data_IF_885780999575
#
_entry.id   IF_885780999575
#
_cell.length_a   1.000
_cell.length_b   1.000
_cell.length_c   1.000
_cell.angle_alpha   90.00
_cell.angle_beta   90.00
_cell.angle_gamma   90.00
#
_symmetry.space_group_name_H-M   'P 1'
#
loop_
_entity.id
_entity.type
_entity.pdbx_description
1 polymer ?
#
# COMPACT_ATOMS: atom_id res chain seq x y z
N UNK A 1 -15.58 -6.77 -9.27
CA UNK A 1 -15.11 -8.28 -8.36
C UNK A 1 -16.75 -8.12 -7.63
N UNK A 2 -17.37 -6.86 -7.27
CA UNK A 2 -18.70 -6.87 -6.50
C UNK A 2 -19.57 -6.73 -7.32
N UNK A 3 -19.95 -6.56 -8.80
CA UNK A 3 -20.84 -6.20 -9.81
C UNK A 3 -21.09 -4.55 -9.95
N UNK A 4 -20.39 -4.03 -9.46
CA UNK A 4 -20.39 -2.62 -9.70
C UNK A 4 -19.54 -1.69 -10.86
N UNK A 5 -20.49 -1.05 -11.66
CA UNK A 5 -19.79 -0.65 -12.72
C UNK A 5 -18.95 0.94 -12.29
N UNK A 6 -17.79 0.56 -12.62
CA UNK A 6 -16.87 1.49 -12.29
C UNK A 6 -16.15 2.42 -13.50
N UNK A 7 -16.34 3.61 -13.64
CA UNK A 7 -15.96 4.12 -14.61
C UNK A 7 -14.76 5.16 -13.79
N UNK A 8 -13.15 4.78 -13.95
CA UNK A 8 -12.45 5.54 -13.44
C UNK A 8 -11.97 6.79 -14.37
N UNK A 9 -11.92 7.87 -13.33
CA UNK A 9 -11.67 9.59 -13.55
C UNK A 9 -10.80 10.09 -12.75
N UNK A 10 -10.02 11.21 -13.54
CA UNK A 10 -9.20 11.67 -12.98
C UNK A 10 -9.99 12.56 -11.74
N UNK A 11 -9.23 12.50 -10.83
CA UNK A 11 -9.08 12.91 -8.82
C UNK A 11 -9.68 14.57 -9.42
N UNK A 12 -8.98 15.31 -10.40
CA UNK A 12 -9.13 16.25 -10.62
C UNK A 12 -10.61 16.75 -11.02
N UNK A 13 -10.83 15.85 -12.59
CA UNK A 13 -12.67 16.62 -12.73
C UNK A 13 -13.20 15.65 -11.94
N UNK A 14 -13.11 14.92 -11.22
CA UNK A 14 -13.86 14.20 -10.08
C UNK A 14 -14.69 15.27 -8.87
N UNK A 15 -16.13 15.40 -9.25
CA UNK A 15 -17.55 15.88 -8.49
C UNK A 15 -17.70 14.57 -7.55
N UNK A 16 -17.96 15.21 -6.22
CA UNK A 16 -18.71 13.84 -5.44
C UNK A 16 -20.40 14.52 -5.81
N UNK A 17 -21.23 12.85 -5.41
CA UNK A 17 -22.57 12.89 -5.67
C UNK A 17 -23.01 13.34 -4.52
N UNK A 18 -24.56 14.01 -4.31
CA UNK A 18 -25.56 14.47 -3.90
C UNK A 18 -26.15 13.57 -3.07
N UNK A 19 -25.19 13.08 -2.08
CA UNK A 19 -25.43 11.73 -1.30
C UNK A 19 -24.87 12.22 -0.17
N UNK A 20 -25.61 11.40 1.08
CA UNK A 20 -24.55 11.33 2.29
C UNK A 20 -23.82 9.88 2.28
N UNK A 21 -22.39 10.44 2.75
CA UNK A 21 -21.28 9.73 2.23
C UNK A 21 -20.62 9.79 4.44
N UNK A 22 -20.55 8.12 5.02
CA UNK A 22 -20.01 8.30 6.39
C UNK A 22 -18.38 8.47 6.15
N UNK A 23 -18.27 7.92 5.43
CA UNK A 23 -16.60 7.10 5.11
C UNK A 23 -15.84 7.61 3.91
N UNK A 24 -15.43 8.86 4.02
CA UNK A 24 -14.16 8.60 2.57
C UNK A 24 -12.83 8.52 2.80
N UNK A 25 -12.35 6.96 2.20
CA UNK A 25 -11.19 6.25 1.49
C UNK A 25 -10.61 7.33 0.91
N UNK A 26 -9.16 7.15 1.08
CA UNK A 26 -8.38 7.87 0.01
C UNK A 26 -6.62 7.40 0.10
N UNK A 27 -5.59 7.35 -0.83
CA UNK A 27 -4.80 7.10 -0.92
C UNK A 27 -3.35 7.76 -1.95
N UNK A 28 -3.91 9.55 -1.52
CA UNK A 28 -2.34 9.99 -2.28
C UNK A 28 -1.54 9.47 -3.37
N UNK A 29 -1.12 10.01 -4.43
CA UNK A 29 0.09 9.55 -5.15
C UNK A 29 1.65 9.94 -3.90
N UNK A 30 2.17 8.57 -4.02
CA UNK A 30 3.47 8.93 -2.68
C UNK A 30 4.55 8.88 -3.72
N UNK A 31 4.20 8.83 -4.49
CA UNK A 31 5.43 8.67 -6.05
C UNK A 31 6.89 10.14 -5.48
N UNK A 32 6.23 11.50 -5.39
CA UNK A 32 6.82 12.18 -4.75
C UNK A 32 7.30 12.52 -3.56
N UNK A 33 6.51 11.90 -2.59
CA UNK A 33 7.25 11.27 -1.15
C UNK A 33 7.86 10.26 -1.16
N UNK A 34 8.02 9.50 -2.09
CA UNK A 34 8.58 8.09 -1.56
C UNK A 34 10.20 8.52 -1.59
N UNK A 35 10.76 7.62 -0.93
CA UNK A 35 12.45 7.52 -0.66
C UNK A 35 13.14 6.65 -1.83
N UNK A 36 12.19 6.29 -2.79
CA UNK A 36 12.50 5.40 -3.82
C UNK A 36 12.25 6.76 -5.22
N UNK A 37 11.56 7.67 -4.96
CA UNK A 37 10.99 8.82 -6.11
C UNK A 37 11.77 9.86 -6.43
N UNK A 38 11.50 10.85 -6.80
CA UNK A 38 12.28 12.37 -7.09
C UNK A 38 12.02 13.03 -5.88
N UNK A 39 11.59 12.72 -4.81
CA UNK A 39 11.03 13.77 -3.93
C UNK A 39 10.58 15.37 -3.83
N UNK A 40 10.00 15.48 -5.03
CA UNK A 40 9.32 16.72 -5.35
C UNK A 40 8.30 17.89 -4.35
N UNK A 41 8.21 16.68 -3.46
CA UNK A 41 7.23 17.08 -2.45
C UNK A 41 5.28 17.54 -3.21
N UNK A 42 4.48 17.63 -2.11
CA UNK A 42 3.51 17.95 -2.92
C UNK A 42 2.50 19.14 -2.18
N UNK A 43 3.14 20.75 -2.42
CA UNK A 43 2.40 21.56 -2.16
C UNK A 43 1.40 21.89 -2.70
N UNK A 44 0.28 22.69 -2.11
CA UNK A 44 -0.74 22.78 -3.47
C UNK A 44 -0.60 23.67 -4.63
N UNK A 45 -1.43 23.55 -5.51
CA UNK A 45 -0.63 24.02 -6.89
C UNK A 45 0.37 23.75 -7.28
N UNK A 46 1.61 23.15 -6.88
CA UNK A 46 2.81 22.78 -7.76
C UNK A 46 2.82 22.11 -8.80
N UNK A 47 1.72 21.31 -9.12
CA UNK A 47 1.89 20.24 -10.20
C UNK A 47 2.47 19.09 -10.07
N UNK A 48 2.43 18.86 -8.94
CA UNK A 48 3.28 17.37 -8.43
C UNK A 48 2.19 16.69 -8.47
N UNK A 49 2.61 15.16 -8.46
CA UNK A 49 1.53 14.34 -8.11
C UNK A 49 0.40 14.14 -7.23
N UNK A 50 1.83 14.51 -5.53
CA UNK A 50 1.84 14.36 -4.59
C UNK A 50 0.64 15.53 -4.01
N UNK A 51 0.48 16.68 -4.93
CA UNK A 51 -0.40 17.85 -4.76
C UNK A 51 -1.71 17.59 -4.77
N UNK A 52 -1.92 16.37 -5.56
CA UNK A 52 -3.74 15.94 -5.56
C UNK A 52 -3.79 15.26 -4.35
N UNK A 53 -3.34 14.80 -3.11
CA UNK A 53 -3.91 15.02 -1.56
C UNK A 53 -4.87 15.91 -1.45
N UNK A 54 -4.21 17.43 -2.10
CA UNK A 54 -5.41 18.95 -1.84
C UNK A 54 -6.70 18.24 -2.95
N UNK A 55 -6.96 17.85 -3.62
CA UNK A 55 -8.47 17.05 -4.41
C UNK A 55 -8.94 17.01 -3.35
N UNK A 56 -8.28 15.95 -2.14
CA UNK A 56 -9.66 16.19 -1.13
C UNK A 56 -10.32 17.00 -0.61
N UNK A 57 -9.64 17.99 -0.23
CA UNK A 57 -9.67 19.06 0.47
C UNK A 57 -11.45 19.85 -0.52
N UNK A 58 -10.48 19.55 -1.70
CA UNK A 58 -11.57 20.71 -3.02
C UNK A 58 -13.12 19.59 -2.70
N UNK A 59 -13.12 18.49 -2.74
CA UNK A 59 -13.95 17.22 -2.69
C UNK A 59 -14.69 17.37 -1.35
N UNK A 60 -14.31 17.24 -0.29
CA UNK A 60 -14.95 17.96 0.80
C UNK A 60 -15.70 19.29 0.76
N UNK A 61 -15.12 20.32 0.33
CA UNK A 61 -15.49 21.62 0.30
C UNK A 61 -16.64 21.67 -0.59
N UNK A 62 -16.95 20.85 -1.92
CA UNK A 62 -17.70 20.63 -2.73
C UNK A 62 -19.20 19.55 -2.03
N UNK A 63 -18.67 18.59 -0.86
CA UNK A 63 -19.96 18.23 -0.82
C UNK A 63 -20.91 18.96 0.56
N UNK A 64 -22.21 18.56 0.00
CA UNK A 64 -23.41 19.39 0.71
C UNK A 64 -23.50 18.84 2.40
N UNK A 65 -23.08 17.75 2.35
CA UNK A 65 -23.20 16.97 4.02
C UNK A 65 -21.73 16.71 3.92
N UNK A 66 -20.59 16.76 4.58
CA UNK A 66 -19.52 16.32 5.18
C UNK A 66 -19.20 15.08 5.32
N UNK A 67 -18.45 14.27 4.67
CA UNK A 67 -18.25 12.62 5.81
C UNK A 67 -18.11 12.65 6.85
N UNK A 68 -18.55 11.44 8.03
CA UNK A 68 -18.21 11.82 9.59
C UNK A 68 -16.75 11.65 9.83
N UNK A 69 -16.38 10.59 8.66
CA UNK A 69 -14.97 10.34 8.64
C UNK A 69 -13.92 9.91 7.68
N UNK A 70 -12.84 10.34 7.69
CA UNK A 70 -12.02 10.50 6.38
C UNK A 70 -10.67 9.59 6.69
N UNK A 71 -10.43 8.58 6.14
CA UNK A 71 -9.33 7.80 6.17
C UNK A 71 -8.21 7.86 5.03
N UNK A 72 -7.13 8.94 5.83
CA UNK A 72 -6.11 8.30 4.34
C UNK A 72 -4.71 7.70 4.97
N UNK A 73 -4.22 7.08 3.98
CA UNK A 73 -2.85 6.09 3.68
C UNK A 73 -2.19 6.50 3.15
N UNK A 74 -0.83 6.66 3.68
CA UNK A 74 0.42 6.83 2.64
C UNK A 74 1.51 6.33 2.87
N UNK A 75 3.14 6.71 2.43
CA UNK A 75 4.11 6.15 3.01
C UNK A 75 4.67 7.03 3.84
N UNK A 76 5.44 6.03 5.30
CA UNK A 76 5.79 7.22 6.39
C UNK A 76 6.90 7.95 5.83
N UNK A 77 7.32 7.73 4.65
CA UNK A 77 8.11 9.13 3.51
C UNK A 77 7.42 10.35 4.18
N UNK A 78 6.03 10.74 3.48
CA UNK A 78 5.30 12.01 4.12
C UNK A 78 6.12 12.86 5.37
N UNK A 79 6.43 11.98 6.47
CA UNK A 79 7.01 12.33 7.48
C UNK A 79 8.62 12.92 7.19
N UNK A 80 9.34 12.58 6.46
CA UNK A 80 10.51 13.12 6.30
C UNK A 80 10.36 14.75 6.32
N UNK A 81 11.90 15.15 6.40
CA UNK A 81 12.36 16.37 6.51
C UNK A 81 11.89 17.44 5.30
N UNK A 82 11.55 17.14 4.72
CA UNK A 82 11.37 18.20 3.10
C UNK A 82 9.81 17.88 2.56
N UNK A 83 9.32 17.13 3.41
CA UNK A 83 8.05 16.74 2.97
C UNK A 83 7.07 17.15 4.05
N UNK A 84 7.42 16.81 5.19
CA UNK A 84 5.98 17.35 6.22
C UNK A 84 5.29 18.27 6.10
N UNK A 85 5.90 19.57 5.64
CA UNK A 85 5.52 20.54 5.45
C UNK A 85 4.09 20.63 4.96
N UNK A 86 3.73 19.82 3.79
CA UNK A 86 2.54 18.85 2.97
C UNK A 86 1.60 18.47 3.81
N UNK A 87 2.15 17.52 4.09
CA UNK A 87 1.43 16.68 5.14
C UNK A 87 0.95 17.51 6.67
N UNK A 88 1.62 18.80 7.49
CA UNK A 88 1.19 18.96 8.16
C UNK A 88 0.11 20.56 7.65
N UNK A 89 0.48 20.66 6.50
CA UNK A 89 -0.77 21.67 5.74
C UNK A 89 -1.79 20.98 5.27
N UNK A 90 -2.19 19.52 4.71
CA UNK A 90 -3.13 18.96 5.23
C UNK A 90 -4.09 18.60 6.37
N UNK A 91 -3.18 18.60 7.40
CA UNK A 91 -3.89 18.77 8.43
C UNK A 91 -4.40 19.55 9.40
N UNK A 92 -4.45 21.38 8.54
CA UNK A 92 -4.46 22.34 9.37
C UNK A 92 -5.99 22.78 8.40
N UNK A 93 -5.47 21.94 6.98
CA UNK A 93 -6.96 22.34 6.11
C UNK A 93 -8.08 21.19 6.30
N UNK A 94 -7.85 20.18 6.79
CA UNK A 94 -8.62 19.34 7.61
C UNK A 94 -9.54 19.79 8.75
N UNK A 95 -8.34 20.37 9.86
CA UNK A 95 -9.08 21.36 10.83
C UNK A 95 -9.62 22.25 10.73
N UNK A 96 -9.58 23.13 9.51
CA UNK A 96 -10.37 24.19 9.29
C UNK A 96 -11.75 23.52 8.53
N UNK A 97 -11.64 22.46 7.89
CA UNK A 97 -13.18 22.12 7.79
C UNK A 97 -14.07 21.61 9.03
N UNK A 98 -13.47 21.56 10.33
CA UNK A 98 -14.27 20.87 11.25
C UNK A 98 -13.69 19.52 11.79
N UNK A 99 -12.46 19.04 11.40
CA UNK A 99 -11.99 17.28 11.70
C UNK A 99 -11.25 17.75 12.94
N UNK A 100 -11.42 16.86 13.36
CA UNK A 100 -9.93 16.36 14.29
C UNK A 100 -9.44 15.19 13.52
N UNK A 101 -7.76 14.94 13.80
CA UNK A 101 -7.06 14.30 13.55
C UNK A 101 -6.28 13.34 14.00
N UNK A 102 -6.32 12.41 14.04
CA UNK A 102 -5.42 11.39 14.80
C UNK A 102 -4.72 10.59 14.07
N UNK A 103 -3.18 10.47 14.28
CA UNK A 103 -2.49 9.80 13.00
C UNK A 103 -0.87 8.92 14.22
N UNK A 104 -0.67 7.80 13.24
CA UNK A 104 0.01 6.61 13.57
C UNK A 104 0.59 5.84 12.35
N UNK A 105 1.86 5.53 13.06
CA UNK A 105 2.36 4.74 11.47
C UNK A 105 2.50 3.47 12.07
N UNK A 106 1.93 2.60 11.30
CA UNK A 106 1.19 1.40 11.58
C UNK A 106 2.15 0.22 11.02
N UNK A 107 2.70 -1.04 11.33
CA UNK A 107 3.56 -2.11 10.78
C UNK A 107 2.35 -2.92 10.12
N UNK A 108 2.22 -3.66 8.69
CA UNK A 108 1.14 -5.12 8.63
C UNK A 108 1.69 -6.20 9.42
N UNK A 109 3.34 -6.71 9.90
CA UNK A 109 3.33 -6.92 11.47
C UNK A 109 3.15 -7.36 12.61
N UNK A 110 2.19 -5.83 12.73
CA UNK A 110 1.52 -6.08 14.22
C UNK A 110 -0.14 -6.56 13.73
N UNK A 111 -0.54 -6.91 13.03
CA UNK A 111 -2.07 -7.07 12.11
C UNK A 111 -1.87 -8.74 11.55
N UNK A 112 -0.99 -9.73 11.87
CA UNK A 112 -1.37 -11.02 11.63
C UNK A 112 -0.42 -11.13 10.15
N UNK A 113 -0.04 -10.26 9.52
CA UNK A 113 0.33 -10.09 7.90
C UNK A 113 2.78 -10.24 8.54
N UNK A 114 2.53 -10.84 7.76
CA UNK A 114 4.31 -11.74 7.86
C UNK A 114 5.21 -10.41 7.03
N UNK A 115 4.57 -9.05 6.52
CA UNK A 115 5.56 -8.39 5.74
C UNK A 115 5.62 -7.00 6.48
N UNK A 116 6.89 -6.59 6.25
CA UNK A 116 7.81 -5.38 6.92
C UNK A 116 7.07 -4.13 5.93
N UNK A 117 5.66 -3.58 6.06
CA UNK A 117 5.34 -2.80 5.38
C UNK A 117 4.72 -1.62 6.52
N UNK A 118 5.59 -0.40 6.88
CA UNK A 118 5.13 0.42 7.73
C UNK A 118 4.19 1.42 6.79
N UNK A 119 3.46 1.79 6.66
CA UNK A 119 2.66 3.05 6.68
C UNK A 119 1.77 4.17 7.38
N UNK A 120 1.71 5.25 7.01
CA UNK A 120 1.09 6.50 8.05
C UNK A 120 -0.50 6.08 7.46
N UNK A 121 -1.23 6.51 8.93
CA UNK A 121 -2.67 6.41 8.76
C UNK A 121 -3.38 7.43 9.21
N UNK A 122 -3.67 8.34 8.76
CA UNK A 122 -4.76 9.76 9.45
C UNK A 122 -6.21 9.02 9.34
N UNK A 123 -6.78 9.32 10.37
CA UNK A 123 -7.96 8.97 10.90
C UNK A 123 -8.68 10.68 11.62
N UNK A 124 -9.56 11.31 10.91
CA UNK A 124 -9.78 12.50 10.84
C UNK A 124 -11.36 12.33 11.06
N UNK A 125 -11.97 12.70 12.01
CA UNK A 125 -13.26 12.58 12.31
C UNK A 125 -13.61 13.89 12.73
N UNK A 126 -14.99 14.39 11.71
CA UNK A 126 -16.10 15.77 11.83
C UNK A 126 -16.48 15.76 13.29
N UNK A 127 -15.99 17.23 13.57
CA UNK A 127 -16.09 17.43 15.67
C UNK A 127 -14.85 16.48 16.34
N UNK A 128 -15.49 15.99 17.03
CA UNK A 128 -14.46 15.70 18.19
C UNK A 128 -14.21 14.15 17.84
N UNK A 129 -12.94 13.70 18.07
CA UNK A 129 -11.94 12.32 17.45
C UNK A 129 -12.24 11.62 18.84
N UNK A 130 -12.99 10.59 19.12
CA UNK A 130 -12.73 9.78 20.09
C UNK A 130 -12.23 8.75 19.86
N UNK A 131 -11.48 8.22 18.79
CA UNK A 131 -10.45 7.35 18.17
C UNK A 131 -9.55 7.09 18.81
N UNK A 132 -8.69 6.18 18.87
CA UNK A 132 -7.56 5.47 19.39
C UNK A 132 -6.99 4.46 19.30
N UNK A 133 -5.69 4.93 17.97
CA UNK A 133 -4.49 3.93 17.43
C UNK A 133 -4.48 2.69 18.55
N UNK A 134 -4.03 3.44 19.99
CA UNK A 134 -3.38 2.26 21.05
C UNK A 134 -4.83 0.85 21.67
N UNK A 135 -6.40 1.71 20.76
CA UNK A 135 -7.16 0.52 21.07
C UNK A 135 -7.19 0.22 20.44
N UNK A 136 -6.28 -0.41 18.87
CA UNK A 136 -6.19 -1.54 17.98
C UNK A 136 -5.87 -2.73 17.92
N UNK A 137 -7.03 -3.55 17.88
CA UNK A 137 -6.63 -5.45 17.85
C UNK A 137 -5.53 -5.65 17.25
N UNK A 138 -4.15 -5.62 17.85
CA UNK A 138 -3.32 -6.43 17.71
C UNK A 138 -3.17 -7.69 17.07
N UNK A 139 -2.54 -8.45 16.06
CA UNK A 139 -2.08 -9.57 16.38
C UNK A 139 -0.57 -9.88 15.90
N UNK A 140 -0.13 -10.83 16.21
CA UNK A 140 1.38 -11.49 15.97
C UNK A 140 1.45 -11.68 14.63
N UNK A 141 2.48 -11.37 13.69
CA UNK A 141 2.69 -12.46 12.62
C UNK A 141 2.64 -13.68 12.21
N UNK A 142 1.73 -14.20 11.74
CA UNK A 142 2.01 -15.56 11.14
C UNK A 142 2.90 -15.96 10.38
N UNK A 143 3.49 -17.44 10.66
CA UNK A 143 4.59 -17.53 10.05
C UNK A 143 4.15 -17.48 8.27
N UNK A 144 5.42 -16.75 7.36
CA UNK A 144 5.50 -16.82 6.28
C UNK A 144 4.75 -18.18 5.35
N UNK A 145 5.73 -19.04 6.11
CA UNK A 145 5.08 -20.44 4.91
C UNK A 145 3.49 -20.45 5.03
N UNK A 146 2.82 -20.17 5.68
CA UNK A 146 1.37 -20.22 5.81
C UNK A 146 0.92 -19.03 4.57
N UNK A 147 1.71 -18.29 3.69
CA UNK A 147 1.33 -17.65 2.61
C UNK A 147 1.76 -17.90 1.32
N UNK A 148 2.42 -18.36 1.21
CA UNK A 148 3.41 -19.10 0.27
C UNK A 148 2.98 -20.24 -0.05
N UNK A 149 3.06 -20.64 -1.66
CA UNK A 149 2.51 -21.73 -2.71
C UNK A 149 3.62 -22.79 -2.42
N UNK A 150 3.05 -23.73 -2.12
CA UNK A 150 4.01 -25.00 -1.91
C UNK A 150 4.56 -25.42 -3.56
N UNK A 151 3.80 -25.56 -4.63
CA UNK A 151 4.32 -25.80 -5.76
C UNK A 151 4.41 -24.87 -6.59
N UNK A 152 5.10 -23.44 -6.75
CA UNK A 152 5.02 -23.07 -7.61
C UNK A 152 5.67 -22.72 -9.10
N UNK A 153 5.42 -22.45 -10.17
CA UNK A 153 5.50 -22.64 -11.30
C UNK A 153 7.23 -22.46 -11.52
N UNK A 154 7.66 -23.02 -12.09
CA UNK A 154 9.50 -22.71 -12.94
C UNK A 154 9.40 -21.25 -13.64
N UNK A 155 8.50 -20.43 -13.80
CA UNK A 155 8.13 -19.23 -14.47
C UNK A 155 8.08 -18.00 -13.26
N UNK A 156 8.75 -18.31 -12.00
CA UNK A 156 9.07 -17.44 -11.41
C UNK A 156 10.33 -17.44 -11.11
N UNK A 157 11.19 -18.77 -11.25
CA UNK A 157 12.68 -18.83 -11.11
C UNK A 157 13.46 -17.61 -11.57
N UNK A 158 14.12 -17.41 -10.61
CA UNK A 158 15.38 -15.78 -10.64
C UNK A 158 16.40 -16.22 -11.47
N UNK A 159 16.52 -16.30 -13.22
CA UNK A 159 17.47 -15.85 -14.03
C UNK A 159 18.30 -15.36 -14.35
N UNK A 160 17.79 -14.30 -13.86
CA UNK A 160 18.91 -13.25 -13.96
C UNK A 160 20.45 -13.15 -13.34
N UNK A 161 21.48 -13.37 -13.97
CA UNK A 161 22.42 -13.39 -13.45
C UNK A 161 23.34 -12.64 -12.93
N UNK A 162 23.10 -11.47 -13.09
CA UNK A 162 23.22 -10.70 -11.95
C UNK A 162 22.62 -10.40 -10.43
N UNK A 163 21.11 -10.65 -10.81
CA UNK A 163 20.80 -10.82 -8.91
C UNK A 163 21.61 -12.25 -8.47
N UNK A 164 21.25 -13.35 -9.16
CA UNK A 164 22.02 -14.43 -8.57
C UNK A 164 23.47 -14.21 -8.29
N UNK A 165 24.63 -13.73 -8.66
CA UNK A 165 25.83 -13.13 -8.73
C UNK A 165 25.77 -12.58 -7.08
N UNK A 166 24.80 -11.63 -7.22
CA UNK A 166 24.73 -10.46 -6.09
C UNK A 166 23.82 -11.43 -4.90
N UNK A 167 23.18 -12.25 -4.77
CA UNK A 167 22.42 -13.17 -4.12
C UNK A 167 23.78 -13.87 -3.38
N UNK A 168 24.81 -14.80 -4.24
CA UNK A 168 25.87 -15.60 -4.10
C UNK A 168 26.98 -14.42 -3.11
N UNK A 169 26.65 -13.13 -2.63
CA UNK A 169 28.05 -12.62 -2.32
C UNK A 169 29.30 -12.25 -3.13
N UNK A 170 29.14 -12.15 -4.91
CA UNK A 170 30.13 -11.78 -5.52
C UNK A 170 29.63 -10.47 -6.66
N UNK A 171 29.15 -9.21 -5.88
CA UNK A 171 28.62 -7.92 -6.70
C UNK A 171 29.60 -7.48 -7.52
N UNK A 172 30.22 -7.12 -8.55
CA UNK A 172 31.33 -6.24 -9.36
C UNK A 172 30.57 -5.34 -9.21
N UNK A 173 29.18 -4.67 -9.04
CA UNK A 173 28.36 -3.33 -8.87
C UNK A 173 27.37 -3.66 -7.65
N UNK A 174 27.08 -2.96 -6.48
CA UNK A 174 25.48 -2.94 -5.52
C UNK A 174 24.53 -1.68 -6.22
N UNK A 175 24.05 -2.93 -7.92
CA UNK A 175 23.00 -1.76 -8.34
C UNK A 175 21.96 -2.44 -7.79
N UNK A 176 21.41 -3.17 -6.68
CA UNK A 176 20.37 -3.42 -6.10
C UNK A 176 20.61 -2.57 -4.66
N UNK A 177 21.06 -1.70 -4.33
CA UNK A 177 21.78 -1.14 -3.43
C UNK A 177 21.11 -1.91 -1.78
N UNK A 178 21.30 -3.05 -1.93
CA UNK A 178 20.74 -3.99 -0.30
C UNK A 178 19.32 -4.17 -0.57
N UNK A 179 18.61 -3.62 -2.02
CA UNK A 179 16.91 -4.25 -1.69
C UNK A 179 16.82 -5.62 -2.25
N UNK A 180 17.61 -6.31 -2.94
CA UNK A 180 17.77 -7.57 -3.35
C UNK A 180 17.96 -8.64 -1.98
N UNK A 181 17.17 -9.15 -1.29
CA UNK A 181 17.34 -10.16 -0.16
C UNK A 181 16.59 -11.41 0.24
N UNK A 182 16.92 -12.58 0.45
CA UNK A 182 16.47 -13.75 0.40
C UNK A 182 15.42 -13.75 1.92
N UNK A 183 13.92 -14.16 1.70
CA UNK A 183 12.94 -13.66 2.62
C UNK A 183 13.47 -15.00 3.56
N UNK A 184 12.89 -14.71 4.78
CA UNK A 184 13.28 -15.81 6.04
C UNK A 184 12.12 -16.21 6.58
N UNK A 185 12.01 -14.86 7.54
CA UNK A 185 10.72 -14.84 8.52
C UNK A 185 9.53 -13.89 8.15
N UNK A 186 10.43 -12.78 7.09
CA UNK A 186 8.97 -12.47 7.05
C UNK A 186 9.21 -11.79 5.26
N UNK A 187 8.23 -11.55 4.62
CA UNK A 187 8.75 -10.65 3.18
C UNK A 187 8.74 -9.01 3.80
N UNK A 188 9.18 -8.44 2.52
CA UNK A 188 9.56 -6.49 2.85
C UNK A 188 8.81 -6.33 2.01
N UNK A 189 8.85 -4.78 2.07
CA UNK A 189 7.53 -4.41 1.35
C UNK A 189 7.22 -4.40 -0.35
N UNK A 190 6.00 -5.23 -0.46
CA UNK A 190 5.64 -5.50 -1.82
C UNK A 190 5.00 -4.11 -2.60
N UNK A 191 5.97 -4.00 -3.92
CA UNK A 191 5.90 -3.20 -4.83
C UNK A 191 5.14 -3.35 -5.51
N UNK A 192 4.94 -2.24 -6.96
CA UNK A 192 4.46 -2.49 -8.21
C UNK A 192 5.67 -3.65 -9.12
N UNK A 193 6.60 -3.27 -8.64
CA UNK A 193 7.69 -4.34 -9.68
C UNK A 193 8.45 -5.32 -9.16
N UNK A 194 8.08 -6.26 -8.73
CA UNK A 194 8.49 -7.74 -8.14
C UNK A 194 9.05 -8.23 -9.06
N UNK A 195 9.36 -8.34 -10.68
CA UNK A 195 9.81 -9.33 -11.46
C UNK A 195 11.30 -8.30 -11.33
N UNK A 196 11.58 -7.13 -11.77
CA UNK A 196 12.32 -6.21 -12.21
C UNK A 196 13.69 -6.04 -10.41
N UNK A 197 13.13 -5.85 -9.52
CA UNK A 197 14.07 -5.98 -8.44
C UNK A 197 12.75 -6.18 -7.25
N UNK A 198 12.75 -7.55 -6.93
CA UNK A 198 12.08 -7.47 -5.82
C UNK A 198 12.09 -7.01 -4.46
N UNK A 199 11.85 -6.26 -4.45
CA UNK A 199 11.77 -5.02 -3.01
C UNK A 199 11.14 -5.61 -1.49
N UNK A 200 10.03 -6.94 -1.91
CA UNK A 200 9.64 -7.49 -1.31
C UNK A 200 10.96 -8.78 -0.93
N UNK A 201 11.54 -9.09 -1.42
CA UNK A 201 12.82 -10.19 -1.30
C UNK A 201 12.21 -11.42 -2.37
N UNK A 202 12.87 -12.17 -2.42
CA UNK A 202 13.17 -13.52 -2.69
C UNK A 202 12.97 -14.60 -2.25
N UNK A 203 12.82 -16.04 -2.65
CA UNK A 203 12.23 -17.30 -1.60
C UNK A 203 13.36 -18.19 -2.19
N UNK A 204 14.33 -18.62 -1.10
CA UNK A 204 15.23 -19.73 -1.41
C UNK A 204 14.94 -21.21 -1.41
N UNK A 205 15.18 -21.70 -2.85
CA UNK A 205 14.87 -23.16 -3.02
C UNK A 205 15.38 -24.43 -2.17
N UNK A 206 16.40 -23.96 -1.30
CA UNK A 206 17.86 -24.83 -1.12
C UNK A 206 18.45 -25.61 -1.78
N UNK A 207 18.10 -24.97 -3.20
CA UNK A 207 19.36 -26.20 -4.03
C UNK A 207 20.05 -25.38 -5.08
N UNK A 208 19.96 -24.31 -4.78
CA UNK A 208 21.03 -22.74 -5.15
C UNK A 208 20.25 -22.26 -6.07
N UNK A 209 18.92 -22.47 -6.21
CA UNK A 209 18.18 -21.89 -7.31
C UNK A 209 16.81 -20.80 -6.28
N UNK A 210 16.38 -20.06 -6.91
CA UNK A 210 15.63 -18.60 -5.73
C UNK A 210 14.45 -18.77 -7.05
N UNK A 211 13.83 -18.21 -6.49
CA UNK A 211 12.32 -17.47 -7.03
C UNK A 211 11.91 -16.06 -6.66
N UNK A 212 11.08 -15.91 -7.36
CA UNK A 212 10.05 -14.35 -6.73
C UNK A 212 9.07 -14.82 -6.34
N UNK A 213 8.46 -14.58 -5.38
CA UNK A 213 6.84 -14.49 -4.81
C UNK A 213 6.12 -14.02 -6.05
N UNK A 214 5.09 -15.04 -5.94
CA UNK A 214 4.16 -15.09 -6.49
C UNK A 214 2.99 -13.78 -6.76
N UNK A 215 2.21 -13.78 -8.15
CA UNK A 215 1.13 -12.70 -7.82
C UNK A 215 0.28 -13.36 -6.79
N UNK A 216 -0.13 -14.42 -6.14
CA UNK A 216 -0.99 -14.72 -5.23
C UNK A 216 -0.16 -14.26 -3.79
N UNK A 217 0.63 -15.19 -3.40
CA UNK A 217 1.40 -14.50 -2.47
C UNK A 217 1.51 -12.95 -1.85
N UNK A 218 1.97 -12.29 -3.19
CA UNK A 218 1.72 -10.98 -2.77
C UNK A 218 0.13 -10.33 -2.29
N UNK A 219 -1.01 -11.07 -2.79
CA UNK A 219 -1.86 -10.97 -2.45
C UNK A 219 -2.36 -11.04 -1.25
N UNK A 220 -1.74 -12.47 -0.53
CA UNK A 220 -2.01 -12.92 0.67
C UNK A 220 -1.01 -12.02 1.57
N UNK A 221 -0.17 -11.38 0.79
CA UNK A 221 0.91 -10.86 2.24
C UNK A 221 0.14 -9.58 2.22
N UNK A 222 -1.02 -9.28 1.43
CA UNK A 222 -1.66 -8.17 1.47
C UNK A 222 -3.10 -8.41 2.20
N UNK A 223 -3.07 -9.30 2.64
CA UNK A 223 -4.44 -9.97 3.73
C UNK A 223 -5.81 -10.28 2.39
N UNK A 224 -5.47 -10.09 1.52
CA UNK A 224 -6.59 -11.00 0.58
C UNK A 224 -6.76 -12.20 0.39
N UNK A 225 -7.37 -12.88 0.23
CA UNK A 225 -7.87 -14.21 0.67
C UNK A 225 -7.78 -14.83 -1.55
N UNK A 226 -7.86 -16.38 -1.20
CA UNK A 226 -7.42 -16.24 -2.23
C UNK A 226 -8.36 -16.65 -3.57
N UNK A 227 -10.26 -16.25 -2.74
CA UNK A 227 -11.32 -16.01 -3.66
C UNK A 227 -11.59 -15.14 -4.36
N UNK A 228 -11.01 -13.69 -3.78
CA UNK A 228 -10.70 -12.83 -4.52
C UNK A 228 -9.31 -12.60 -5.49
N UNK A 229 -8.33 -13.31 -5.07
CA UNK A 229 -7.46 -13.34 -5.91
C UNK A 229 -7.58 -14.18 -7.23
N UNK A 230 -8.66 -15.35 -7.01
CA UNK A 230 -9.21 -15.96 -8.14
C UNK A 230 -9.89 -15.47 -9.13
N UNK A 231 -10.49 -14.46 -8.64
CA UNK A 231 -11.74 -13.44 -9.25
C UNK A 231 -11.01 -12.59 -10.36
N UNK A 232 -9.65 -11.68 -9.58
CA UNK A 232 -9.18 -10.76 -10.67
C UNK A 232 -8.54 -11.66 -11.25
N UNK A 233 -7.79 -12.54 -10.75
CA UNK A 233 -6.49 -13.49 -12.28
C UNK A 233 -7.22 -14.11 -13.20
N UNK A 234 -9.13 -14.29 -12.91
CA UNK A 234 -9.59 -14.23 -14.05
C UNK A 234 -10.03 -13.74 -14.69
N UNK A 235 -10.10 -12.32 -14.68
CA UNK A 235 -10.43 -11.11 -15.37
C UNK A 235 -8.73 -10.52 -15.97
N UNK A 236 -7.21 -10.56 -15.16
CA UNK A 236 -6.43 -10.23 -15.95
C UNK A 236 -5.62 -11.45 -15.89
N UNK A 237 -6.13 -12.02 -16.75
CA UNK A 237 -5.01 -13.31 -17.47
C UNK A 237 -3.71 -12.84 -18.02
N UNK A 238 -2.58 -13.13 -17.76
CA UNK A 238 -1.57 -12.53 -18.09
C UNK A 238 -1.17 -12.88 -19.32
N UNK A 239 0.11 -12.56 -20.28
CA UNK A 239 0.46 -13.24 -21.50
C UNK A 239 0.56 -14.78 -20.73
N UNK A 240 0.21 -15.98 -21.85
CA UNK A 240 0.39 -17.07 -21.77
C UNK A 240 2.34 -16.89 -21.53
N UNK A 241 3.24 -17.84 -20.35
CA UNK A 241 4.52 -17.87 -20.33
C UNK A 241 5.14 -16.33 -19.74
N UNK A 242 4.57 -15.53 -19.27
CA UNK A 242 4.71 -14.49 -18.52
C UNK A 242 3.94 -13.99 -17.53
N UNK A 243 4.65 -13.39 -16.01
CA UNK A 243 4.28 -12.82 -14.82
C UNK A 243 3.10 -11.87 -14.88
N UNK A 244 2.20 -11.72 -14.31
CA UNK A 244 1.03 -10.57 -14.77
C UNK A 244 1.71 -9.14 -13.88
N UNK A 245 2.43 -8.67 -14.72
CA UNK A 245 2.53 -7.14 -14.38
C UNK A 245 1.42 -6.29 -13.47
N UNK A 246 0.17 -6.75 -14.23
CA UNK A 246 -1.06 -6.01 -13.85
C UNK A 246 -1.44 -6.56 -12.20
N UNK A 247 -1.66 -7.52 -11.93
CA UNK A 247 -1.40 -8.05 -10.71
C UNK A 247 -0.19 -7.52 -9.33
N UNK A 248 0.32 -7.87 -10.24
CA UNK A 248 1.64 -7.20 -9.09
C UNK A 248 1.54 -5.69 -8.87
N UNK A 249 1.01 -5.10 -10.17
CA UNK A 249 0.61 -3.94 -9.64
C UNK A 249 -0.30 -3.39 -8.81
N UNK A 250 -1.63 -3.88 -9.34
CA UNK A 250 -2.62 -3.90 -7.70
C UNK A 250 -1.98 -4.57 -6.68
N UNK A 251 -1.38 -5.53 -6.40
CA UNK A 251 -0.80 -5.78 -4.93
C UNK A 251 -0.19 -4.79 -4.47
N UNK A 252 0.47 -4.29 -5.23
CA UNK A 252 1.46 -3.05 -4.45
C UNK A 252 1.08 -1.66 -4.09
N UNK A 253 0.09 -1.44 -4.52
CA UNK A 253 -0.68 -0.41 -5.06
C UNK A 253 -1.80 -0.54 -3.03
N UNK A 254 -2.19 -1.84 -3.08
CA UNK A 254 -3.11 -2.08 -2.00
C UNK A 254 -2.55 -1.50 -0.77
N UNK A 255 -3.68 -1.39 0.17
CA UNK A 255 -3.60 -0.90 1.70
C UNK A 255 -3.47 -2.77 2.34
N UNK A 256 -2.80 -3.12 3.53
CA UNK A 256 -3.21 -4.26 4.08
C UNK A 256 -4.26 -4.14 4.10
N UNK A 257 -5.15 -5.57 4.05
CA UNK A 257 -6.86 -5.46 4.56
C UNK A 257 -7.31 -5.29 6.21
N UNK A 258 -5.75 -6.97 6.79
CA UNK A 258 -6.17 -6.53 8.08
C UNK A 258 -5.91 -5.25 9.18
N UNK A 259 -5.21 -4.44 8.70
CA UNK A 259 -4.95 -2.94 8.76
C UNK A 259 -6.16 -2.18 8.64
N UNK A 260 -6.66 -2.34 8.30
CA UNK A 260 -7.85 -1.44 7.63
C UNK A 260 -9.26 -1.30 8.42
N UNK A 261 -9.14 -3.22 8.34
CA UNK A 261 -10.17 -3.80 8.85
C UNK A 261 -10.33 -3.55 11.16
N UNK A 262 -9.05 -3.42 11.22
CA UNK A 262 -8.45 -2.97 12.75
C UNK A 262 -8.97 -1.40 12.95
N UNK A 263 -8.66 -0.56 12.22
CA UNK A 263 -8.77 1.02 12.20
C UNK A 263 -10.50 0.87 11.86
N UNK A 264 -10.92 0.24 10.81
CA UNK A 264 -12.53 0.23 10.34
C UNK A 264 -13.20 0.05 12.17
N UNK A 265 -12.94 -1.28 12.72
CA UNK A 265 -13.87 -1.75 13.76
C UNK A 265 -13.52 -0.97 14.95
N UNK A 266 -11.99 -0.37 15.17
CA UNK A 266 -12.32 1.32 16.08
C UNK A 266 -12.90 2.12 15.78
N UNK A 267 -13.47 2.50 14.74
CA UNK A 267 -14.26 3.83 14.24
C UNK A 267 -15.38 3.56 14.65
N UNK A 268 -16.10 2.05 14.50
CA UNK A 268 -17.26 1.46 14.67
C UNK A 268 -17.52 1.34 15.64
N UNK A 269 -16.95 1.00 17.02
CA UNK A 269 -17.09 1.46 18.38
C UNK A 269 -17.25 2.47 19.10
N UNK A 270 -17.06 3.94 18.00
CA UNK A 270 -17.33 4.93 18.73
C UNK A 270 -18.53 5.79 17.75
#
# INVERSE_FOLDING_TARGET
>A
LYGEEFEPKSIVDYHPPDERIDLLMHGSPCQDFSRSGLKKGGTKGSGTRSSLLFETIRIIEEMNIKPKVVLWENVKGVLDRNLRTSFFHYLKEMERLGYENKYEILNAMEFGIPQKRERIFVVSILGNNSFDFAKLEKTQARDISEFLEKDASNLYEVRQESMLRYIRGKPKNNNFRGRLKVIDKFAYTISTKQVRIPNSGIIDLSNGKYRYLTERECFRLMGFDDEDFNKLKAIYLGRKGKLSSILYKQAGNSIVVNVLEAILKEILKN
#
